data_IF_912773417742
#
_entry.id   IF_912773417742
#
_cell.length_a   1.000
_cell.length_b   1.000
_cell.length_c   1.000
_cell.angle_alpha   90.00
_cell.angle_beta   90.00
_cell.angle_gamma   90.00
#
_symmetry.space_group_name_H-M   'P 1'
#
loop_
_entity.id
_entity.type
_entity.pdbx_description
1 polymer ?
#
# COMPACT_ATOMS: atom_id res chain seq x y z
N UNK A 1 24.17 11.18 8.30
CA UNK A 1 24.92 10.50 8.07
C UNK A 1 25.76 10.15 7.06
N UNK A 2 27.03 10.08 7.17
CA UNK A 2 28.28 10.47 5.81
C UNK A 2 27.52 8.92 5.05
N UNK A 3 27.51 8.96 3.62
CA UNK A 3 27.43 8.04 2.35
C UNK A 3 28.73 7.19 2.52
N UNK A 4 29.76 7.58 3.19
CA UNK A 4 31.09 6.43 3.25
C UNK A 4 30.92 5.97 4.50
N UNK A 5 30.19 5.54 5.60
CA UNK A 5 29.99 4.50 6.42
C UNK A 5 29.06 3.76 6.14
N UNK A 6 29.84 2.14 6.15
CA UNK A 6 28.64 1.37 5.68
C UNK A 6 27.52 1.67 7.13
N UNK A 7 26.05 1.00 6.77
CA UNK A 7 25.26 0.97 7.75
C UNK A 7 25.40 -0.32 8.60
N UNK A 8 25.45 -0.21 9.39
CA UNK A 8 25.77 -1.46 10.28
C UNK A 8 24.04 -1.32 10.51
N UNK A 9 23.33 -2.70 9.87
CA UNK A 9 21.86 -3.34 10.13
C UNK A 9 21.84 -3.60 11.16
N UNK A 10 22.67 -4.14 12.16
CA UNK A 10 22.24 -4.37 13.40
C UNK A 10 21.62 -3.85 14.13
N UNK A 11 21.96 -2.60 13.79
CA UNK A 11 21.36 -1.21 15.03
C UNK A 11 19.90 -1.28 14.09
N UNK A 12 18.98 -1.09 15.34
CA UNK A 12 17.61 -0.91 14.96
C UNK A 12 17.35 0.39 14.09
N UNK A 13 18.07 1.82 14.60
CA UNK A 13 18.05 3.15 13.92
C UNK A 13 18.19 2.97 12.56
N UNK A 14 19.39 2.15 12.24
CA UNK A 14 20.33 1.92 11.10
C UNK A 14 18.98 1.16 9.68
N UNK A 15 18.57 0.05 10.70
CA UNK A 15 17.36 -0.66 9.68
C UNK A 15 16.53 -0.35 9.56
N UNK A 16 16.07 0.65 10.55
CA UNK A 16 14.67 1.93 10.14
C UNK A 16 15.13 2.67 8.88
N UNK A 17 16.28 3.58 8.96
CA UNK A 17 16.60 3.96 7.78
C UNK A 17 16.34 3.64 6.41
N UNK A 18 17.20 2.20 6.65
CA UNK A 18 16.76 1.52 5.43
C UNK A 18 15.81 1.23 5.07
N UNK A 19 14.73 1.04 5.83
CA UNK A 19 13.80 0.33 5.15
C UNK A 19 12.54 2.13 4.94
N UNK A 20 12.76 3.35 5.78
CA UNK A 20 12.21 4.59 5.01
C UNK A 20 13.33 4.94 3.33
N UNK A 21 14.13 4.47 3.49
CA UNK A 21 15.04 4.67 2.20
C UNK A 21 14.88 4.31 0.65
N UNK A 22 14.25 2.83 1.40
CA UNK A 22 13.78 2.05 -0.01
C UNK A 22 12.16 2.31 -0.12
N UNK A 23 11.67 3.19 0.80
CA UNK A 23 9.67 2.85 0.80
C UNK A 23 9.25 2.91 -0.73
N UNK A 24 9.26 3.90 -1.39
CA UNK A 24 8.78 3.53 -2.57
C UNK A 24 9.14 2.12 -3.02
N UNK A 25 10.07 1.56 -3.28
CA UNK A 25 10.03 0.35 -3.68
C UNK A 25 9.26 -1.17 -3.04
N UNK A 26 9.39 -0.55 -1.69
CA UNK A 26 8.78 -1.78 -0.50
C UNK A 26 7.31 -1.53 -1.30
N UNK A 27 6.61 0.04 -0.62
CA UNK A 27 5.27 -0.37 -1.38
C UNK A 27 4.56 -0.53 -2.40
N UNK A 28 5.82 -0.39 -3.63
CA UNK A 28 5.44 -0.79 -5.10
C UNK A 28 5.15 -2.14 -5.19
N UNK A 29 6.70 -3.05 -4.44
CA UNK A 29 6.67 -4.85 -4.38
C UNK A 29 5.59 -4.64 -3.62
N UNK A 30 5.06 -4.81 -2.46
CA UNK A 30 4.41 -4.81 -1.35
C UNK A 30 3.02 -4.74 -2.07
N UNK A 31 2.45 -3.67 -2.84
CA UNK A 31 1.27 -3.90 -3.40
C UNK A 31 1.21 -4.94 -4.46
N UNK A 32 2.28 -5.33 -5.58
CA UNK A 32 2.65 -5.68 -6.05
C UNK A 32 2.69 -7.66 -5.84
N UNK A 33 2.88 -7.80 -4.65
CA UNK A 33 3.27 -9.13 -4.03
C UNK A 33 1.58 -9.61 -3.66
N UNK A 34 1.10 -8.62 -2.83
CA UNK A 34 -0.66 -8.95 -3.13
C UNK A 34 -1.40 -9.71 -3.97
N UNK A 35 -1.08 -9.48 -5.00
CA UNK A 35 -1.39 -10.17 -6.77
C UNK A 35 -1.10 -11.21 -6.42
N UNK A 36 0.08 -11.59 -5.96
CA UNK A 36 0.11 -13.60 -6.16
C UNK A 36 -0.59 -14.30 -5.06
N UNK A 37 -0.98 -13.60 -3.58
CA UNK A 37 -1.09 -13.93 -2.61
C UNK A 37 -2.78 -14.14 -2.95
N UNK A 38 -3.62 -13.09 -3.32
CA UNK A 38 -5.14 -13.23 -4.06
C UNK A 38 -4.97 -13.69 -5.01
N UNK A 39 -4.59 -14.27 -5.97
CA UNK A 39 -4.49 -14.85 -7.47
C UNK A 39 -5.29 -14.02 -8.26
N UNK A 40 -5.02 -12.37 -8.30
CA UNK A 40 -5.30 -11.56 -8.92
C UNK A 40 -4.73 -10.32 -9.71
N UNK A 41 -5.27 -9.67 -10.75
CA UNK A 41 -3.96 -8.44 -11.55
C UNK A 41 -4.18 -7.32 -10.82
N UNK A 42 -4.66 -7.23 -9.29
CA UNK A 42 -5.04 -5.40 -9.08
C UNK A 42 -3.98 -4.81 -8.34
N UNK A 43 -3.16 -5.57 -8.19
CA UNK A 43 -1.75 -5.24 -7.95
C UNK A 43 -0.79 -4.67 -8.99
N UNK A 44 -0.85 -5.73 -9.89
CA UNK A 44 -0.18 -4.82 -11.30
C UNK A 44 -0.63 -3.21 -11.78
N UNK A 45 -1.92 -3.28 -11.92
CA UNK A 45 -2.92 -2.14 -12.12
C UNK A 45 -2.40 -0.74 -10.77
N UNK A 46 -2.16 -1.09 -10.07
CA UNK A 46 -2.11 -0.44 -8.68
C UNK A 46 0.00 -0.17 -9.26
N UNK A 47 0.26 -0.99 -9.67
CA UNK A 47 1.48 -0.63 -10.06
C UNK A 47 1.81 0.03 -11.12
N UNK A 48 1.10 -0.01 -11.96
CA UNK A 48 0.92 0.77 -13.26
C UNK A 48 0.59 1.90 -13.14
N UNK A 49 -0.25 2.79 -12.31
CA UNK A 49 -0.68 3.95 -11.63
C UNK A 49 0.17 4.48 -11.14
N UNK A 50 0.39 3.72 -10.37
CA UNK A 50 2.19 4.50 -9.14
C UNK A 50 3.26 4.65 -10.34
N UNK A 51 3.47 3.91 -11.26
CA UNK A 51 4.69 4.52 -12.14
C UNK A 51 3.97 5.54 -12.84
N UNK A 52 3.19 5.56 -13.27
CA UNK A 52 2.11 6.67 -14.51
C UNK A 52 2.30 8.18 -13.68
N UNK A 53 1.73 7.64 -12.37
CA UNK A 53 1.51 9.34 -11.33
C UNK A 53 3.10 9.71 -11.18
N UNK A 54 3.95 9.10 -10.70
CA UNK A 54 5.72 8.92 -10.46
C UNK A 54 6.02 9.92 -12.11
N UNK A 55 5.49 9.38 -13.25
CA UNK A 55 5.98 10.50 -14.30
C UNK A 55 5.63 11.65 -14.49
N UNK A 56 4.09 11.49 -14.35
CA UNK A 56 3.27 13.14 -14.05
C UNK A 56 4.05 13.60 -12.87
N UNK A 57 4.53 13.21 -11.93
CA UNK A 57 4.87 13.89 -10.88
C UNK A 57 5.84 14.93 -11.34
N UNK A 58 6.74 13.95 -12.34
CA UNK A 58 8.30 14.40 -12.29
C UNK A 58 8.07 15.86 -13.56
N UNK A 59 7.03 15.45 -13.96
CA UNK A 59 6.54 16.36 -15.49
C UNK A 59 6.05 17.56 -14.29
N UNK A 60 5.72 17.66 -13.53
CA UNK A 60 5.26 18.98 -13.08
C UNK A 60 6.31 19.77 -12.40
N UNK A 61 7.05 19.00 -11.85
CA UNK A 61 8.03 19.61 -11.41
C UNK A 61 9.20 20.28 -12.02
N UNK A 62 9.20 19.61 -13.36
CA UNK A 62 9.99 20.26 -14.62
C UNK A 62 9.36 21.56 -15.03
N UNK A 63 8.00 21.50 -15.25
CA UNK A 63 7.16 22.46 -15.61
C UNK A 63 6.64 23.64 -14.36
N UNK A 64 7.35 23.43 -12.71
CA UNK A 64 7.51 24.38 -12.21
C UNK A 64 8.76 24.83 -11.89
N UNK A 65 9.45 24.70 -12.98
CA UNK A 65 10.80 25.10 -12.47
C UNK A 65 12.18 24.50 -11.39
N UNK A 66 11.36 23.29 -10.89
CA UNK A 66 11.98 22.97 -9.35
C UNK A 66 13.38 22.64 -10.23
N UNK A 67 14.61 22.90 -9.39
CA UNK A 67 16.25 22.72 -9.49
C UNK A 67 16.33 21.35 -9.26
N UNK A 68 17.05 20.87 -10.39
CA UNK A 68 17.66 18.97 -10.18
C UNK A 68 18.51 19.25 -8.88
N UNK A 69 18.27 18.32 -7.76
CA UNK A 69 18.87 18.06 -6.89
C UNK A 69 20.51 17.94 -6.80
N UNK A 70 21.44 18.18 -6.24
CA UNK A 70 22.59 18.53 -5.96
C UNK A 70 23.32 17.09 -5.20
N UNK A 71 23.84 16.15 -5.73
CA UNK A 71 24.31 15.06 -4.86
C UNK A 71 25.32 15.74 -3.82
N UNK A 72 25.01 15.51 -2.78
CA UNK A 72 26.07 15.73 -1.55
C UNK A 72 26.32 14.25 -1.30
N UNK A 73 27.27 14.15 -0.35
CA UNK A 73 27.44 12.82 0.19
C UNK A 73 27.00 12.21 1.44
N UNK A 74 25.57 12.90 1.78
CA UNK A 74 24.93 12.38 3.10
C UNK A 74 24.29 11.30 2.56
N UNK A 75 23.64 10.71 3.77
CA UNK A 75 22.64 9.43 3.36
C UNK A 75 20.74 9.96 2.56
N UNK A 76 20.49 10.76 2.19
CA UNK A 76 19.35 11.78 1.40
C UNK A 76 19.69 11.43 -0.07
N UNK A 77 21.05 11.30 -0.20
CA UNK A 77 21.51 10.80 -1.52
C UNK A 77 21.85 9.47 -1.89
N UNK A 78 21.80 8.58 -0.97
CA UNK A 78 22.07 7.47 -1.40
C UNK A 78 21.36 6.66 -2.43
N UNK A 79 19.98 6.75 -2.31
CA UNK A 79 18.80 6.62 -3.52
C UNK A 79 18.35 8.05 -4.49
N UNK A 80 18.71 7.72 -5.27
CA UNK A 80 17.76 9.01 -6.34
C UNK A 80 16.97 8.27 -7.08
N UNK A 81 15.35 8.43 -6.89
CA UNK A 81 14.44 8.25 -7.52
C UNK A 81 13.57 9.01 -8.84
N UNK A 82 14.13 10.63 -8.19
CA UNK A 82 13.99 11.62 -9.41
C UNK A 82 14.50 12.88 -9.08
N UNK A 83 15.02 13.30 -10.43
CA UNK A 83 15.85 13.90 -10.58
C UNK A 83 15.45 15.25 -10.55
N UNK A 84 14.27 15.92 -9.76
CA UNK A 84 14.12 17.11 -9.26
C UNK A 84 13.24 16.78 -7.90
N UNK A 85 13.38 17.19 -6.89
CA UNK A 85 12.86 16.91 -5.48
C UNK A 85 12.99 15.32 -4.70
N UNK A 86 14.13 14.82 -4.88
CA UNK A 86 13.88 13.59 -4.57
C UNK A 86 13.93 13.42 -3.22
N UNK A 87 14.13 14.47 -2.48
CA UNK A 87 13.59 14.11 -0.94
C UNK A 87 12.24 13.94 -0.83
N UNK A 88 11.37 14.75 -1.31
CA UNK A 88 9.75 14.36 -0.77
C UNK A 88 9.06 13.24 -1.87
N UNK A 89 10.13 12.33 -2.72
CA UNK A 89 9.50 11.30 -3.54
C UNK A 89 8.79 9.80 -2.93
N UNK A 90 9.44 9.63 -1.41
CA UNK A 90 9.27 8.60 -0.91
C UNK A 90 7.18 9.25 -0.21
N UNK A 91 7.32 10.56 0.27
CA UNK A 91 6.18 10.92 1.05
C UNK A 91 4.79 11.08 0.03
N UNK A 92 5.28 11.20 -1.36
CA UNK A 92 4.20 11.59 -2.79
C UNK A 92 3.98 9.83 -2.99
N UNK A 93 4.86 9.15 -2.62
CA UNK A 93 4.44 7.93 -3.61
C UNK A 93 3.59 7.10 -2.28
N UNK A 94 3.95 7.16 -0.76
CA UNK A 94 3.14 6.91 0.18
C UNK A 94 1.65 7.43 0.49
N UNK A 95 1.94 9.04 0.70
CA UNK A 95 0.44 9.17 0.25
C UNK A 95 -0.50 8.95 -0.94
N UNK A 96 -0.20 8.97 -2.06
CA UNK A 96 -0.90 7.91 -3.30
C UNK A 96 -1.33 6.83 -3.18
N UNK A 97 -0.21 5.68 -2.13
CA UNK A 97 -0.41 4.60 -1.62
C UNK A 97 -1.79 4.21 -0.65
N UNK A 98 -1.43 4.97 0.25
CA UNK A 98 -2.40 5.25 1.37
C UNK A 98 -3.74 5.43 0.82
N UNK A 99 -4.03 6.84 0.22
CA UNK A 99 -5.18 6.54 -0.35
C UNK A 99 -5.86 5.87 -2.01
N UNK A 100 -4.83 5.56 -2.40
CA UNK A 100 -5.42 4.62 -3.45
C UNK A 100 -5.97 3.68 -3.35
N UNK A 101 -4.98 2.74 -1.80
CA UNK A 101 -5.26 1.53 -1.61
C UNK A 101 -6.33 1.65 -0.56
N UNK A 102 -6.49 2.18 0.55
CA UNK A 102 -7.70 2.88 1.53
C UNK A 102 -8.99 3.15 0.65
N UNK A 103 -8.80 3.75 0.12
CA UNK A 103 -10.08 4.75 0.08
C UNK A 103 -11.48 3.91 -0.51
N UNK A 104 -11.12 2.69 -1.71
CA UNK A 104 -11.96 2.20 -1.84
C UNK A 104 -12.30 0.93 -0.55
N UNK A 105 -11.54 0.32 0.55
CA UNK A 105 -11.68 -0.02 2.30
C UNK A 105 -13.02 0.83 2.83
N UNK A 106 -12.63 1.81 2.76
CA UNK A 106 -13.68 2.93 3.07
C UNK A 106 -15.14 3.13 2.51
N UNK A 107 -15.26 3.02 1.26
CA UNK A 107 -16.44 2.97 0.32
C UNK A 107 -17.33 1.76 0.67
N UNK A 108 -16.62 0.61 0.71
CA UNK A 108 -17.28 -0.50 0.68
C UNK A 108 -17.28 -0.89 2.22
N UNK A 109 -16.76 -0.57 3.47
CA UNK A 109 -17.35 -0.13 4.70
C UNK A 109 -16.89 -1.49 5.28
N UNK A 110 -15.33 -2.25 4.41
CA UNK A 110 -15.28 -3.35 4.45
C UNK A 110 -13.06 -3.04 5.10
N UNK A 111 -13.31 -2.05 5.82
CA UNK A 111 -11.82 -1.42 5.95
C UNK A 111 -10.71 -2.65 6.97
N UNK A 112 -9.51 -3.23 6.46
CA UNK A 112 -8.65 -3.96 7.38
C UNK A 112 -7.76 -2.30 7.67
N UNK A 113 -8.09 -2.70 9.19
CA UNK A 113 -7.12 -1.75 9.94
C UNK A 113 -5.96 -2.27 10.28
N UNK A 114 -5.40 -3.12 9.46
CA UNK A 114 -4.46 -3.52 9.73
C UNK A 114 -3.30 -3.00 8.02
N UNK A 115 -3.98 -3.02 7.57
CA UNK A 115 -3.58 -2.76 6.48
C UNK A 115 -3.41 -0.76 6.61
N UNK A 116 -4.33 -0.54 6.97
CA UNK A 116 -4.44 0.69 6.92
C UNK A 116 -3.64 1.53 8.09
N UNK A 117 -3.65 1.05 9.01
CA UNK A 117 -2.83 1.53 10.27
C UNK A 117 -1.20 0.88 10.20
N UNK A 118 -1.05 0.17 9.04
CA UNK A 118 0.37 0.03 8.12
C UNK A 118 1.08 0.92 7.96
N UNK A 119 0.08 1.30 7.02
CA UNK A 119 0.43 1.73 5.92
C UNK A 119 0.84 3.57 6.44
N UNK A 120 -0.18 3.89 7.38
CA UNK A 120 -0.30 5.17 8.36
C UNK A 120 1.01 5.41 8.91
N UNK A 121 1.23 4.20 9.91
CA UNK A 121 2.49 4.00 10.43
C UNK A 121 3.79 3.88 10.15
N UNK A 122 3.85 3.51 9.08
CA UNK A 122 5.07 3.91 8.03
C UNK A 122 5.24 5.49 7.11
N UNK A 123 3.86 5.83 6.97
CA UNK A 123 4.17 7.20 6.99
C UNK A 123 4.60 8.12 7.36
N UNK A 124 4.43 7.59 9.05
CA UNK A 124 4.51 9.09 10.06
C UNK A 124 6.35 8.46 10.26
N UNK A 125 6.71 7.43 10.10
CA UNK A 125 7.91 6.99 10.43
C UNK A 125 8.83 7.37 9.26
N UNK A 126 8.65 7.09 8.20
CA UNK A 126 8.93 8.02 7.06
C UNK A 126 9.63 9.59 6.93
N UNK A 127 8.69 10.10 7.64
CA UNK A 127 8.78 11.72 7.61
C UNK A 127 9.81 11.70 8.99
N UNK A 128 9.57 11.11 9.89
CA UNK A 128 10.83 11.37 10.92
C UNK A 128 11.88 11.10 10.93
N UNK A 129 11.67 9.59 10.53
CA UNK A 129 13.21 9.12 10.09
C UNK A 129 14.06 10.37 8.78
N UNK A 130 13.16 11.24 7.95
CA UNK A 130 13.58 11.93 7.13
C UNK A 130 13.63 13.56 7.43
N UNK A 131 13.04 13.87 8.40
CA UNK A 131 13.16 14.86 9.76
C UNK A 131 14.34 14.91 10.50
N UNK A 132 15.26 13.72 11.11
CA UNK A 132 16.33 13.28 11.62
C UNK A 132 17.46 13.40 10.92
N UNK A 133 17.30 13.01 10.01
CA UNK A 133 18.96 13.32 8.92
C UNK A 133 18.72 14.14 7.80
N UNK A 134 17.75 15.32 8.32
CA UNK A 134 17.73 16.75 7.52
C UNK A 134 17.48 16.64 6.24
N UNK A 135 16.85 15.53 5.60
CA UNK A 135 17.11 15.31 4.29
C UNK A 135 15.27 16.44 4.29
N UNK A 136 14.63 16.56 4.64
CA UNK A 136 13.42 17.33 4.42
C UNK A 136 13.32 18.70 5.74
N UNK A 137 13.91 19.56 5.47
CA UNK A 137 13.32 20.49 6.68
C UNK A 137 12.65 21.56 6.23
N UNK A 138 11.79 21.64 5.33
CA UNK A 138 10.49 22.30 5.07
C UNK A 138 9.07 21.72 5.45
N UNK A 139 8.58 21.96 6.01
CA UNK A 139 7.17 21.69 6.15
C UNK A 139 6.38 21.63 4.95
N UNK A 140 6.60 22.33 4.14
CA UNK A 140 5.82 22.89 2.86
C UNK A 140 5.93 21.75 1.78
N UNK A 141 7.23 21.23 1.78
CA UNK A 141 8.09 20.03 0.61
C UNK A 141 6.71 19.07 1.03
N UNK A 142 6.72 18.92 2.39
CA UNK A 142 5.88 17.66 3.21
C UNK A 142 4.51 17.67 2.60
N UNK A 143 3.99 18.94 2.91
CA UNK A 143 2.39 19.13 2.75
C UNK A 143 1.82 19.19 1.30
N UNK A 144 2.79 19.92 0.38
CA UNK A 144 3.04 19.06 -1.07
C UNK A 144 3.21 18.39 -1.62
N UNK A 145 4.17 17.40 -1.48
CA UNK A 145 3.76 15.99 -1.73
C UNK A 145 2.85 15.04 -1.23
N UNK A 146 2.29 15.54 -0.19
CA UNK A 146 1.22 14.93 0.52
C UNK A 146 0.08 15.18 -0.15
N UNK A 147 -0.46 16.71 -0.39
CA UNK A 147 -1.56 17.24 -1.33
C UNK A 147 -1.89 16.35 -2.56
N UNK A 148 -0.26 16.59 -2.93
CA UNK A 148 -0.29 16.27 -4.41
C UNK A 148 -0.05 14.64 -4.81
N UNK A 149 0.52 13.47 -4.15
CA UNK A 149 -0.08 12.45 -3.84
C UNK A 149 -1.51 11.94 -3.69
N UNK A 150 -1.74 11.94 -2.87
CA UNK A 150 -2.89 12.09 -2.39
C UNK A 150 -3.92 12.25 -3.22
N UNK A 151 -4.26 13.73 -3.57
CA UNK A 151 -5.12 14.39 -4.43
C UNK A 151 -5.26 12.86 -5.67
N UNK A 152 -3.96 12.79 -6.45
CA UNK A 152 -4.01 11.39 -6.99
C UNK A 152 -4.14 10.20 -6.66
N UNK A 153 -4.15 10.06 -5.42
CA UNK A 153 -4.32 8.37 -4.64
C UNK A 153 -5.88 8.72 -4.83
N UNK A 154 -6.62 9.67 -4.46
CA UNK A 154 -8.07 9.87 -4.53
C UNK A 154 -8.77 10.25 -6.22
N UNK A 155 -8.27 10.90 -6.65
CA UNK A 155 -8.86 11.27 -8.00
C UNK A 155 -8.68 9.51 -9.12
N UNK A 156 -7.43 9.09 -8.85
CA UNK A 156 -7.85 7.31 -9.85
C UNK A 156 -9.02 6.53 -9.45
N UNK A 157 -9.35 6.07 -8.00
CA UNK A 157 -9.92 5.55 -7.59
C UNK A 157 -11.65 5.95 -8.00
N UNK A 158 -11.66 7.65 -7.34
CA UNK A 158 -13.03 7.67 -7.73
C UNK A 158 -13.43 7.88 -9.54
N UNK A 159 -12.34 8.29 -10.39
CA UNK A 159 -12.62 8.14 -11.96
C UNK A 159 -13.11 6.36 -12.40
N UNK A 160 -12.27 5.56 -11.67
CA UNK A 160 -13.01 4.13 -11.51
C UNK A 160 -13.53 3.82 -11.33
N UNK A 161 -14.33 4.47 -9.97
CA UNK A 161 -16.15 4.19 -9.88
C UNK A 161 -17.07 5.10 -9.75
N UNK A 162 -16.86 6.19 -11.23
CA UNK A 162 -17.39 6.72 -11.98
C UNK A 162 -17.69 6.17 -13.52
N UNK A 163 -16.69 6.08 -14.19
CA UNK A 163 -16.36 4.89 -15.00
C UNK A 163 -16.80 3.16 -14.95
N UNK A 164 -17.62 2.82 -14.19
CA UNK A 164 -18.24 1.37 -13.83
C UNK A 164 -16.62 0.84 -13.67
N UNK A 165 -16.00 0.86 -13.73
CA UNK A 165 -14.25 0.10 -13.78
C UNK A 165 -13.19 -0.13 -12.06
N UNK A 166 -14.40 0.39 -11.41
CA UNK A 166 -13.78 -0.11 -9.75
C UNK A 166 -13.76 -1.75 -9.34
N UNK A 167 -13.91 -2.67 -10.06
CA UNK A 167 -13.82 -3.78 -9.94
C UNK A 167 -12.24 -4.26 -10.02
N UNK A 168 -11.78 -3.47 -10.95
CA UNK A 168 -10.03 -3.42 -10.97
C UNK A 168 -8.97 -2.44 -9.44
N UNK A 169 -9.99 -1.80 -9.04
CA UNK A 169 -9.30 -1.21 -7.40
C UNK A 169 -9.37 -2.36 -7.16
N UNK A 170 -7.95 -2.31 -5.62
CA UNK A 170 -7.03 -3.24 -4.83
C UNK A 170 -8.19 -3.79 -4.49
N UNK A 171 -9.03 -3.20 -3.26
CA UNK A 171 -9.78 -3.81 -2.35
C UNK A 171 -11.36 -3.10 -2.66
N UNK A 172 -11.75 -3.76 -3.72
CA UNK A 172 -13.30 -3.07 -4.07
C UNK A 172 -14.64 -4.82 -4.76
N UNK A 173 -13.61 -5.95 -3.65
CA UNK A 173 -14.49 -7.32 -3.78
C UNK A 173 -15.49 -6.59 -1.85
N UNK A 174 -16.52 -6.49 -1.46
CA UNK A 174 -17.17 -6.71 -0.58
C UNK A 174 -16.95 -7.96 -0.69
N UNK A 175 -16.16 -8.51 1.40
CA UNK A 175 -16.43 -9.72 1.34
C UNK A 175 -17.38 -10.53 1.54
N UNK A 176 -17.38 -11.32 0.53
CA UNK A 176 -18.28 -12.37 -0.43
C UNK A 176 -19.05 -13.05 0.52
N UNK A 177 -20.62 -12.75 0.98
CA UNK A 177 -20.84 -13.15 2.39
C UNK A 177 -19.76 -13.94 3.62
N UNK A 178 -20.48 -13.52 4.80
CA UNK A 178 -20.15 -13.98 6.01
C UNK A 178 -20.38 -15.91 5.72
N UNK A 179 -20.67 -16.64 4.44
CA UNK A 179 -20.10 -17.82 4.18
C UNK A 179 -18.45 -17.93 4.64
N UNK A 180 -18.15 -17.52 5.62
CA UNK A 180 -17.21 -18.64 6.38
C UNK A 180 -18.00 -19.83 6.92
N UNK A 181 -17.15 -20.43 6.10
CA UNK A 181 -17.94 -22.57 6.45
C UNK A 181 -17.59 -22.22 7.81
N UNK A 182 -18.48 -21.92 8.41
CA UNK A 182 -18.56 -22.04 9.83
C UNK A 182 -19.46 -23.50 10.49
N UNK A 183 -17.91 -24.44 10.90
CA UNK A 183 -18.91 -25.98 11.63
C UNK A 183 -20.25 -25.31 12.34
N UNK A 184 -21.05 -25.89 12.15
CA UNK A 184 -22.50 -25.64 12.71
C UNK A 184 -22.17 -25.79 14.21
N UNK A 185 -22.65 -25.21 14.86
CA UNK A 185 -22.59 -25.43 16.45
C UNK A 185 -23.66 -26.91 16.59
N UNK A 186 -24.48 -27.11 15.94
CA UNK A 186 -25.14 -28.46 15.96
C UNK A 186 -24.87 -29.81 14.89
N UNK A 187 -24.14 -30.16 15.05
CA UNK A 187 -24.32 -31.01 13.79
C UNK A 187 -25.13 -32.80 14.48
N UNK A 188 -26.09 -32.69 13.69
CA UNK A 188 -27.15 -33.46 13.11
C UNK A 188 -26.73 -34.72 12.62
N UNK A 189 -26.29 -35.66 13.21
CA UNK A 189 -26.47 -36.94 12.65
C UNK A 189 -27.88 -37.52 12.53
N UNK A 190 -27.88 -38.13 10.94
CA UNK A 190 -28.54 -39.09 11.08
C UNK A 190 -27.86 -40.31 10.55
N UNK A 191 -28.48 -41.10 11.24
CA UNK A 191 -27.83 -42.51 10.92
C UNK A 191 -29.49 -43.09 10.54
N UNK A 192 -29.06 -43.11 9.72
CA UNK A 192 -30.08 -44.67 8.18
C UNK A 192 -29.35 -45.95 8.66
N UNK A 193 -29.80 -46.86 9.06
CA UNK A 193 -29.31 -48.44 8.83
C UNK A 193 -30.38 -48.88 7.99
N UNK A 194 -29.48 -49.72 7.08
CA UNK A 194 -30.39 -50.42 5.63
C UNK A 194 -29.81 -51.98 6.12
N UNK A 195 -30.95 -53.09 5.66
CA UNK A 195 -30.72 -54.28 5.75
C UNK A 195 -31.36 -54.77 4.12
N UNK A 196 -30.40 -55.30 3.21
CA UNK A 196 -30.85 -55.38 2.01
C UNK A 196 -31.49 -54.49 1.64
N UNK A 197 -30.88 -53.12 0.99
CA UNK A 197 -31.43 -52.04 0.39
C UNK A 197 -32.46 -51.46 0.92
N UNK A 198 -33.61 -51.99 1.90
CA UNK A 198 -34.30 -51.42 2.38
C UNK A 198 -34.06 -50.17 3.73
N UNK A 199 -34.61 -49.38 4.19
CA UNK A 199 -34.72 -48.64 5.29
C UNK A 199 -35.32 -48.92 6.03
N UNK A 200 -34.58 -49.87 7.44
CA UNK A 200 -35.25 -50.39 8.43
C UNK A 200 -35.26 -49.55 10.06
N UNK A 201 -34.08 -48.06 9.98
CA UNK A 201 -34.46 -47.70 10.75
C UNK A 201 -33.47 -46.00 10.37
N UNK A 202 -34.30 -44.63 10.98
CA UNK A 202 -33.53 -43.49 10.94
C UNK A 202 -33.51 -42.97 12.25
N UNK A 203 -32.90 -42.52 12.62
CA UNK A 203 -32.86 -41.58 13.90
C UNK A 203 -31.80 -40.48 13.95
N UNK A 204 -32.50 -39.08 14.53
CA UNK A 204 -31.71 -38.06 14.61
C UNK A 204 -31.36 -37.53 15.47
N UNK A 205 -30.34 -37.39 16.09
CA UNK A 205 -29.60 -36.64 17.60
C UNK A 205 -29.06 -35.37 16.88
#
# INVERSE_FOLDING_TARGET
MSATEPLNIIKPINLLTFLTFYSPIIVGLGGLSMSFIFQNFKGFIYLGFLIAVSCLREFTLIMFGIDSFITDNTICTSIEYSPNGNSGFSIFVLAFSIMYICLPMFFNKDVNYWVFGGLLSYFFVDIGIRYTEKCITNFKDILLNVLFGGALGVTIPLLLYAGGSSKYLFFNEISSNNVTCSMPKKQTFKCAVYKNGELIGSTTK
#
